data_IF_700093482663
#
_entry.id   IF_700093482663
#
_cell.length_a   1.000
_cell.length_b   1.000
_cell.length_c   1.000
_cell.angle_alpha   90.00
_cell.angle_beta   90.00
_cell.angle_gamma   90.00
#
_symmetry.space_group_name_H-M   'P 1'
#
loop_
_entity.id
_entity.type
_entity.pdbx_description
1 polymer ?
#
# COMPACT_ATOMS: atom_id res chain seq x y z
N UNK A 1 -20.20 -12.89 13.75
CA UNK A 1 -21.04 -12.36 13.10
C UNK A 1 -21.36 -12.46 12.24
N UNK A 2 -20.59 -11.99 10.81
CA UNK A 2 -21.24 -12.12 9.29
C UNK A 2 -21.07 -13.46 8.90
N UNK A 3 -20.87 -14.19 9.18
CA UNK A 3 -20.81 -15.83 8.99
C UNK A 3 -21.90 -16.61 9.74
N UNK A 4 -22.56 -15.75 10.65
CA UNK A 4 -23.60 -15.85 11.16
C UNK A 4 -24.95 -15.09 10.84
N UNK A 5 -25.10 -14.66 9.61
CA UNK A 5 -25.98 -13.44 8.66
C UNK A 5 -26.48 -11.99 9.64
N UNK A 6 -25.17 -12.15 11.04
CA UNK A 6 -25.67 -10.31 11.16
C UNK A 6 -25.23 -9.74 9.98
N UNK A 7 -26.35 -8.46 10.42
CA UNK A 7 -26.09 -7.12 9.45
C UNK A 7 -25.08 -6.42 10.72
N UNK A 8 -23.92 -5.58 10.08
CA UNK A 8 -22.85 -5.18 10.16
C UNK A 8 -23.14 -3.39 9.45
N UNK A 9 -23.27 -2.21 10.51
CA UNK A 9 -23.83 -1.27 9.73
C UNK A 9 -22.69 0.00 10.06
N UNK A 10 -22.38 0.89 9.29
CA UNK A 10 -21.25 2.44 9.75
C UNK A 10 -22.31 3.23 9.90
N UNK A 11 -22.10 3.90 11.11
CA UNK A 11 -22.64 5.10 11.53
C UNK A 11 -21.49 6.29 11.00
N UNK A 12 -22.06 6.72 10.45
CA UNK A 12 -20.50 7.87 9.80
C UNK A 12 -20.52 8.95 10.72
N UNK A 13 -21.88 9.39 11.70
CA UNK A 13 -22.42 10.61 12.21
C UNK A 13 -21.36 10.23 13.87
N UNK A 14 -21.14 9.52 14.10
CA UNK A 14 -20.29 8.53 15.37
C UNK A 14 -18.95 8.95 15.77
N UNK A 15 -19.18 10.45 16.39
CA UNK A 15 -17.91 11.10 16.92
C UNK A 15 -16.75 9.94 17.79
N UNK A 16 -15.58 9.60 17.08
CA UNK A 16 -14.74 8.64 17.91
C UNK A 16 -13.12 9.73 18.51
N UNK A 17 -12.99 9.54 19.53
CA UNK A 17 -11.77 10.12 19.88
C UNK A 17 -10.51 9.43 19.45
N UNK A 18 -9.44 9.30 18.74
CA UNK A 18 -8.43 7.87 18.88
C UNK A 18 -7.59 8.70 19.17
N UNK A 19 -6.48 8.08 19.44
CA UNK A 19 -4.67 8.33 19.68
C UNK A 19 -4.09 7.77 18.56
N UNK A 20 -3.36 8.81 17.43
CA UNK A 20 -2.21 8.06 16.81
C UNK A 20 -1.38 7.56 17.34
N UNK A 21 -0.29 6.43 16.63
CA UNK A 21 1.04 6.57 17.23
C UNK A 21 2.02 7.48 16.52
N UNK A 22 3.04 8.28 17.74
CA UNK A 22 3.96 9.46 17.69
C UNK A 22 5.03 8.97 16.91
N UNK A 23 5.11 7.97 16.52
CA UNK A 23 6.33 7.13 15.45
C UNK A 23 6.26 6.38 14.90
N UNK A 24 6.85 6.43 13.95
CA UNK A 24 7.23 5.17 12.94
C UNK A 24 7.24 3.85 13.48
N UNK A 25 7.91 3.31 14.05
CA UNK A 25 8.30 2.32 14.59
C UNK A 25 6.89 1.70 15.15
N UNK A 26 6.28 2.71 16.07
CA UNK A 26 5.02 2.26 16.70
C UNK A 26 3.98 2.02 15.63
N UNK A 27 3.78 2.98 14.70
CA UNK A 27 3.15 2.63 13.20
C UNK A 27 3.28 1.76 12.59
N UNK A 28 4.35 0.77 12.40
CA UNK A 28 5.13 -0.43 11.70
C UNK A 28 4.49 -1.81 12.57
N UNK A 29 4.50 -1.35 14.42
CA UNK A 29 4.33 -2.55 14.86
C UNK A 29 2.37 -2.25 15.09
N UNK A 30 1.60 -1.55 14.64
CA UNK A 30 0.39 -1.53 14.39
C UNK A 30 -0.03 -2.05 13.45
N UNK A 31 0.78 -1.79 12.27
CA UNK A 31 0.04 -2.08 10.71
C UNK A 31 0.12 -3.42 11.10
N UNK A 32 2.06 -3.85 11.40
CA UNK A 32 2.13 -5.19 11.45
C UNK A 32 1.10 -5.93 11.83
N UNK A 33 0.36 -6.11 13.32
CA UNK A 33 -0.66 -6.81 13.35
C UNK A 33 -2.15 -6.96 13.40
N UNK A 34 -2.29 -5.61 12.26
CA UNK A 34 -3.46 -5.44 11.29
C UNK A 34 -3.40 -6.14 10.28
N UNK A 35 -2.42 -6.90 9.89
CA UNK A 35 -2.06 -7.31 8.25
C UNK A 35 -1.77 -8.67 8.74
N UNK A 36 -1.18 -9.44 10.04
CA UNK A 36 -1.02 -10.33 10.54
C UNK A 36 -2.46 -11.43 10.72
N UNK A 37 -3.01 -10.22 11.56
CA UNK A 37 -4.94 -10.60 12.15
C UNK A 37 -5.49 -10.39 10.95
N UNK A 38 -5.63 -9.78 9.93
CA UNK A 38 -6.62 -9.59 8.67
C UNK A 38 -6.56 -10.92 8.03
N UNK A 39 -4.72 -11.57 8.14
CA UNK A 39 -4.27 -12.86 7.17
C UNK A 39 -4.60 -14.13 8.06
N UNK A 40 -4.93 -13.87 9.27
CA UNK A 40 -4.77 -15.34 9.92
C UNK A 40 -6.48 -15.50 10.00
N UNK A 41 -7.51 -14.81 10.65
CA UNK A 41 -8.73 -14.23 10.78
C UNK A 41 -9.32 -14.88 9.01
N UNK A 42 -8.54 -14.61 7.54
CA UNK A 42 -9.61 -14.64 6.64
C UNK A 42 -8.72 -16.31 6.39
N UNK A 43 -8.04 -17.43 6.68
CA UNK A 43 -7.48 -18.06 6.69
C UNK A 43 -8.69 -19.27 8.13
N UNK A 44 -8.96 -18.65 8.58
CA UNK A 44 -9.87 -19.26 9.88
C UNK A 44 -11.43 -19.33 9.47
N UNK A 45 -11.89 -18.56 8.30
CA UNK A 45 -12.60 -18.00 7.84
C UNK A 45 -13.27 -18.12 6.28
N UNK A 46 -11.82 -19.45 5.80
CA UNK A 46 -11.60 -19.08 4.68
C UNK A 46 -12.94 -19.39 3.42
N UNK A 47 -13.21 -20.46 4.13
CA UNK A 47 -15.43 -20.82 4.21
C UNK A 47 -16.08 -20.11 3.59
N UNK A 48 -15.81 -18.86 3.78
CA UNK A 48 -16.72 -17.06 3.34
C UNK A 48 -16.07 -17.05 1.93
N UNK A 49 -14.89 -16.97 1.66
CA UNK A 49 -14.27 -16.47 0.90
C UNK A 49 -15.45 -17.18 -0.35
N UNK A 50 -15.17 -16.21 -1.54
CA UNK A 50 -16.49 -16.03 -2.89
C UNK A 50 -17.70 -16.97 -2.74
N UNK A 51 -18.50 -17.07 -1.54
CA UNK A 51 -19.55 -17.39 -1.31
C UNK A 51 -20.66 -16.10 -1.59
N UNK A 52 -21.77 -16.26 -2.75
CA UNK A 52 -22.59 -15.67 -2.42
C UNK A 52 -23.52 -15.27 -1.30
N UNK A 53 -23.69 -16.44 -0.56
CA UNK A 53 -24.41 -15.89 0.85
C UNK A 53 -24.12 -14.84 1.80
N UNK A 54 -23.29 -14.54 1.40
CA UNK A 54 -21.92 -13.27 1.91
C UNK A 54 -22.64 -11.91 1.79
N UNK A 55 -22.97 -11.64 0.86
CA UNK A 55 -23.19 -10.75 0.55
C UNK A 55 -21.33 -10.42 -0.55
N UNK A 56 -21.59 -8.37 -0.32
CA UNK A 56 -20.68 -8.23 -1.00
C UNK A 56 -19.07 -8.26 -0.46
N UNK A 57 -19.30 -8.35 0.91
CA UNK A 57 -18.10 -8.86 1.62
C UNK A 57 -17.20 -9.80 1.38
N UNK A 58 -18.04 -11.40 1.25
CA UNK A 58 -17.59 -12.21 1.05
C UNK A 58 -16.59 -12.72 -0.64
N UNK A 59 -17.86 -11.69 -1.36
CA UNK A 59 -17.59 -11.99 -3.35
C UNK A 59 -16.31 -10.75 -3.50
N UNK A 60 -16.64 -9.79 -2.59
CA UNK A 60 -15.43 -9.02 -3.26
C UNK A 60 -14.68 -8.18 -2.61
N UNK A 61 -15.47 -7.94 -1.34
CA UNK A 61 -14.07 -7.35 -0.25
C UNK A 61 -12.95 -7.89 -0.19
N UNK A 62 -13.78 -8.94 0.71
CA UNK A 62 -12.36 -10.24 1.17
C UNK A 62 -10.94 -10.28 -0.32
N UNK A 63 -11.93 -11.12 -1.42
CA UNK A 63 -11.26 -11.32 -2.54
C UNK A 63 -9.79 -10.04 -3.16
N UNK A 64 -10.73 -9.16 -3.12
CA UNK A 64 -10.27 -7.98 -3.12
C UNK A 64 -9.16 -7.25 -2.52
N UNK A 65 -9.57 -7.87 -0.97
CA UNK A 65 -8.26 -7.14 0.04
C UNK A 65 -6.80 -8.24 0.01
N UNK A 66 -7.40 -9.96 -0.33
CA UNK A 66 -6.14 -10.67 -0.74
C UNK A 66 -5.34 -9.93 -1.89
N UNK A 67 -5.95 -10.50 -3.21
CA UNK A 67 -5.55 -9.64 -4.36
C UNK A 67 -4.79 -8.57 -4.28
N UNK A 68 -4.71 -7.36 -3.00
CA UNK A 68 -3.68 -6.39 -3.07
C UNK A 68 -3.02 -6.47 -2.24
N UNK A 69 -2.73 -7.73 -1.22
CA UNK A 69 -1.73 -8.25 -0.71
C UNK A 69 -0.62 -8.70 -1.37
N UNK A 70 -1.47 -9.64 -2.52
CA UNK A 70 -0.27 -10.40 -3.76
C UNK A 70 -0.27 -9.58 -4.66
N UNK A 71 -0.81 -8.71 -5.02
CA UNK A 71 -0.58 -7.14 -5.95
C UNK A 71 0.90 -7.00 -5.61
N UNK A 72 0.87 -6.23 -4.16
CA UNK A 72 2.11 -5.44 -3.47
C UNK A 72 3.48 -6.79 -3.57
N UNK A 73 2.78 -7.89 -3.13
CA UNK A 73 4.34 -8.68 -3.59
C UNK A 73 5.17 -8.45 -4.26
N UNK A 74 3.96 -9.11 -5.59
CA UNK A 74 4.41 -8.83 -6.80
C UNK A 74 4.98 -7.47 -6.96
N UNK A 75 4.79 -6.45 -6.96
CA UNK A 75 5.05 -5.16 -7.19
C UNK A 75 6.34 -4.77 -6.48
N UNK A 76 6.62 -5.50 -5.41
CA UNK A 76 7.90 -5.30 -4.18
C UNK A 76 8.94 -6.73 -5.04
N UNK A 77 8.49 -7.53 -5.26
CA UNK A 77 9.51 -8.26 -6.37
C UNK A 77 10.05 -7.50 -8.06
N UNK A 78 9.25 -7.33 -8.60
CA UNK A 78 9.66 -6.78 -9.86
C UNK A 78 10.52 -5.22 -9.37
N UNK A 79 10.20 -4.74 -8.66
CA UNK A 79 10.96 -3.39 -8.50
C UNK A 79 12.45 -3.90 -7.78
N UNK A 80 12.70 -5.03 -6.82
CA UNK A 80 13.75 -5.44 -6.40
C UNK A 80 14.43 -6.62 -7.73
N UNK A 81 14.26 -7.01 -8.44
CA UNK A 81 14.41 -7.31 -10.05
C UNK A 81 14.98 -6.01 -10.74
N UNK A 82 13.77 -4.94 -11.07
CA UNK A 82 14.39 -3.64 -12.04
C UNK A 82 15.56 -2.86 -11.63
N UNK A 83 15.85 -2.84 -10.12
CA UNK A 83 16.44 -2.87 -9.36
C UNK A 83 18.08 -3.45 -9.55
N UNK A 84 18.01 -4.65 -9.38
CA UNK A 84 19.17 -5.32 -9.88
C UNK A 84 19.64 -5.60 -11.05
N UNK A 85 18.75 -5.44 -11.79
CA UNK A 85 19.14 -5.23 -13.38
C UNK A 85 19.64 -3.77 -14.01
N UNK A 86 19.48 -2.65 -13.54
CA UNK A 86 19.86 -1.25 -13.52
C UNK A 86 21.23 -1.54 -12.93
N UNK A 87 21.60 -1.95 -11.59
CA UNK A 87 22.62 -1.98 -10.89
C UNK A 87 23.95 -2.60 -11.44
N UNK A 88 23.49 -3.71 -12.03
CA UNK A 88 24.03 -5.13 -12.54
C UNK A 88 24.67 -4.08 -14.50
N UNK A 89 23.47 -3.64 -14.98
CA UNK A 89 24.07 -2.61 -16.40
C UNK A 89 25.08 -1.75 -15.92
N UNK A 90 24.93 -0.61 -14.83
CA UNK A 90 25.84 0.31 -14.59
C UNK A 90 26.98 -0.18 -13.58
N UNK A 91 27.53 -1.30 -13.45
CA UNK A 91 28.36 -2.18 -13.04
C UNK A 91 29.39 -2.65 -14.64
N UNK A 92 28.42 -2.67 -15.60
CA UNK A 92 29.20 -3.13 -16.96
C UNK A 92 29.25 -1.89 -17.25
N UNK A 93 28.89 -0.95 -17.33
CA UNK A 93 29.17 0.09 -17.80
C UNK A 93 30.09 0.88 -17.08
N UNK A 94 30.12 0.85 -15.99
CA UNK A 94 31.35 1.73 -15.18
C UNK A 94 32.82 0.58 -15.65
N UNK A 95 32.73 -0.56 -15.86
CA UNK A 95 33.80 -1.30 -16.11
C UNK A 95 33.89 -1.45 -17.18
N UNK A 96 33.33 -0.98 -18.25
CA UNK A 96 33.82 -0.77 -19.91
C UNK A 96 34.08 0.80 -20.22
N UNK A 97 33.51 1.66 -19.66
CA UNK A 97 33.89 2.62 -20.41
C UNK A 97 34.99 3.54 -19.36
N UNK A 98 35.20 2.92 -18.04
CA UNK A 98 35.83 3.74 -16.54
C UNK A 98 34.74 4.71 -16.28
N UNK A 99 35.51 4.79 -14.88
CA UNK A 99 34.50 6.34 -14.04
C UNK A 99 34.06 7.86 -13.77
N UNK A 100 33.62 7.92 -15.49
CA UNK A 100 33.49 9.48 -15.83
C UNK A 100 32.19 9.98 -15.60
N UNK A 101 32.92 10.92 -14.45
CA UNK A 101 31.32 11.85 -13.68
C UNK A 101 31.64 12.75 -15.04
N UNK A 102 30.81 12.58 -15.84
CA UNK A 102 30.47 13.95 -16.95
C UNK A 102 28.96 14.03 -16.57
N UNK A 103 29.07 14.98 -15.89
CA UNK A 103 27.68 16.14 -15.36
C UNK A 103 27.06 16.22 -16.85
N UNK A 104 26.28 14.94 -16.91
CA UNK A 104 25.40 15.04 -18.21
C UNK A 104 24.51 16.57 -18.43
N UNK A 105 24.67 17.71 -19.07
CA UNK A 105 23.68 18.66 -19.36
C UNK A 105 22.05 18.26 -19.34
N UNK A 106 21.08 18.59 -17.89
CA UNK A 106 19.92 18.07 -18.03
C UNK A 106 18.99 19.00 -19.18
N UNK A 107 19.32 18.35 -20.30
CA UNK A 107 18.12 19.32 -21.30
C UNK A 107 16.90 18.93 -21.44
N UNK A 108 15.86 18.92 -20.79
CA UNK A 108 14.67 18.84 -20.78
C UNK A 108 13.71 19.07 -22.24
N UNK A 109 13.23 18.45 -22.49
CA UNK A 109 12.81 18.19 -24.27
C UNK A 109 11.38 17.03 -23.96
N UNK A 110 10.52 17.96 -24.03
CA UNK A 110 9.20 17.63 -24.03
C UNK A 110 8.86 16.38 -25.16
N UNK A 111 9.71 16.26 -26.04
CA UNK A 111 9.63 15.55 -26.97
C UNK A 111 9.74 14.01 -25.77
N UNK A 112 10.30 13.67 -24.97
CA UNK A 112 10.89 12.22 -24.66
C UNK A 112 9.79 12.69 -23.35
N UNK A 113 8.98 13.21 -22.84
CA UNK A 113 7.32 12.30 -22.25
C UNK A 113 7.02 11.73 -23.04
N UNK A 114 7.48 10.24 -21.82
CA UNK A 114 6.42 9.11 -22.08
C UNK A 114 5.18 9.22 -21.98
N UNK A 115 4.05 9.15 -23.47
CA UNK A 115 2.56 9.20 -23.55
C UNK A 115 2.10 8.12 -23.66
N UNK A 116 2.49 6.91 -22.96
CA UNK A 116 2.20 5.64 -22.97
C UNK A 116 1.10 5.42 -22.37
N UNK A 117 0.11 4.61 -22.64
CA UNK A 117 -0.97 4.66 -21.75
C UNK A 117 -0.87 4.51 -20.39
N UNK A 118 -0.21 4.15 -19.98
CA UNK A 118 0.08 2.91 -18.07
C UNK A 118 0.74 4.52 -17.77
N UNK A 119 1.08 5.74 -18.25
CA UNK A 119 1.60 6.98 -17.83
C UNK A 119 0.25 7.58 -17.02
N UNK A 120 -1.08 7.72 -18.21
CA UNK A 120 -2.18 8.17 -18.15
C UNK A 120 -3.11 7.29 -16.54
N UNK A 121 -2.55 5.88 -16.53
CA UNK A 121 -3.51 5.25 -15.64
C UNK A 121 -2.78 5.74 -14.30
N UNK A 122 -1.72 6.04 -13.62
CA UNK A 122 -1.07 6.09 -12.72
C UNK A 122 -1.57 7.80 -12.28
N UNK A 123 -1.05 8.51 -13.56
CA UNK A 123 -1.66 10.00 -12.78
C UNK A 123 -2.94 10.09 -12.56
N UNK A 124 -3.98 9.08 -13.39
CA UNK A 124 -5.34 8.96 -12.79
C UNK A 124 -5.93 8.64 -11.65
N UNK A 125 -4.95 7.17 -11.00
CA UNK A 125 -5.07 6.56 -9.64
C UNK A 125 -5.16 7.41 -8.62
N UNK A 126 -3.59 8.24 -9.12
CA UNK A 126 -2.67 8.86 -8.43
C UNK A 126 -3.87 10.38 -7.58
N UNK A 127 -4.33 10.64 -8.76
CA UNK A 127 -5.26 12.01 -8.48
C UNK A 127 -6.64 11.57 -7.65
N UNK A 128 -6.94 10.38 -8.24
CA UNK A 128 -7.87 9.47 -7.48
C UNK A 128 -7.69 9.35 -5.66
N UNK A 129 -6.79 9.14 -5.22
CA UNK A 129 -6.25 8.13 -4.20
C UNK A 129 -6.17 10.27 -3.60
N UNK A 130 -6.00 11.02 -3.97
CA UNK A 130 -6.00 12.46 -3.38
C UNK A 130 -6.86 13.09 -3.36
N UNK A 131 -8.00 12.65 -4.01
CA UNK A 131 -9.45 13.28 -4.15
C UNK A 131 -9.95 12.62 -2.99
N UNK A 132 -9.73 11.03 -2.83
CA UNK A 132 -10.61 10.35 -1.36
C UNK A 132 -9.44 10.36 -0.14
N UNK A 133 -8.79 11.22 0.01
CA UNK A 133 -8.17 11.87 1.23
C UNK A 133 -8.66 12.62 1.72
N UNK A 134 -8.65 14.08 0.67
CA UNK A 134 -9.45 15.19 0.92
C UNK A 134 -10.51 14.94 1.17
N UNK A 135 -11.30 14.05 0.68
CA UNK A 135 -13.22 13.62 1.01
C UNK A 135 -12.86 13.40 2.34
N UNK A 136 -12.43 12.12 2.54
CA UNK A 136 -12.10 11.78 4.32
C UNK A 136 -11.81 12.78 4.74
N UNK A 137 -10.98 13.97 4.73
CA UNK A 137 -10.64 15.20 5.56
C UNK A 137 -11.65 16.03 5.66
N UNK A 138 -12.54 16.29 4.62
CA UNK A 138 -13.73 17.32 4.73
C UNK A 138 -14.89 16.36 5.73
N UNK A 139 -14.78 14.99 5.67
CA UNK A 139 -15.85 13.98 6.53
C UNK A 139 -14.95 14.12 8.03
N UNK A 140 -14.10 14.37 8.40
CA UNK A 140 -13.34 14.71 9.51
C UNK A 140 -13.74 15.56 10.55
N UNK A 141 -12.99 16.78 9.44
CA UNK A 141 -12.73 18.31 10.21
C UNK A 141 -13.93 19.18 9.51
N UNK A 142 -14.92 18.71 8.50
CA UNK A 142 -15.56 19.61 8.01
C UNK A 142 -14.73 20.83 6.97
N UNK A 143 -13.46 20.58 6.59
CA UNK A 143 -12.84 21.82 6.11
C UNK A 143 -12.16 20.88 4.84
N UNK A 144 -12.37 21.52 3.51
CA UNK A 144 -11.72 21.37 2.40
C UNK A 144 -10.39 21.94 1.92
N UNK A 145 -9.24 21.89 2.66
CA UNK A 145 -7.76 21.78 2.38
C UNK A 145 -7.16 21.19 2.06
N UNK A 146 -6.48 21.13 1.13
CA UNK A 146 -5.13 20.66 0.89
C UNK A 146 -4.11 20.59 1.78
N UNK A 147 -3.56 19.65 2.38
CA UNK A 147 -2.49 19.22 2.70
C UNK A 147 -1.38 19.14 2.61
N UNK A 148 -0.33 19.83 2.88
CA UNK A 148 1.44 19.11 2.73
C UNK A 148 1.47 17.56 2.92
N UNK A 149 1.11 17.47 4.41
CA UNK A 149 0.99 16.21 4.87
C UNK A 149 -0.08 14.92 3.90
N UNK A 150 -0.71 15.40 2.94
CA UNK A 150 -0.78 14.39 2.20
C UNK A 150 0.69 14.08 1.19
N UNK A 151 1.38 14.63 0.68
CA UNK A 151 2.29 14.59 -0.13
C UNK A 151 3.52 13.81 0.85
N UNK A 152 3.74 13.97 2.01
CA UNK A 152 4.52 13.02 2.65
C UNK A 152 3.85 11.69 3.36
N UNK A 153 2.67 11.53 3.16
CA UNK A 153 1.62 10.33 3.73
C UNK A 153 1.51 9.26 2.28
N UNK A 154 1.61 10.26 1.15
CA UNK A 154 1.61 9.26 0.35
C UNK A 154 3.47 8.28 -0.25
N UNK A 155 4.58 9.46 0.27
CA UNK A 155 6.11 8.89 -0.17
C UNK A 155 6.56 7.94 0.93
N UNK A 156 5.89 8.67 2.07
CA UNK A 156 6.31 7.79 3.07
C UNK A 156 5.87 6.54 3.75
N UNK A 157 4.08 6.59 3.23
CA UNK A 157 3.48 5.10 2.97
C UNK A 157 4.21 3.92 1.82
N UNK A 158 4.58 4.56 0.86
CA UNK A 158 5.08 4.46 -0.72
C UNK A 158 6.53 3.17 -0.18
N UNK A 159 6.73 3.51 0.89
CA UNK A 159 8.81 2.96 1.27
C UNK A 159 8.21 2.35 2.28
N UNK A 160 7.26 2.74 3.42
CA UNK A 160 7.19 2.12 4.51
C UNK A 160 6.60 0.21 4.97
N UNK A 161 5.56 0.75 3.67
CA UNK A 161 4.23 -0.46 3.53
C UNK A 161 4.67 -1.80 3.50
N UNK A 162 5.53 -1.54 2.09
CA UNK A 162 6.58 -3.57 1.37
C UNK A 162 6.56 -4.05 2.56
N UNK A 163 7.79 -3.30 4.23
CA UNK A 163 8.53 -3.58 5.09
C UNK A 163 7.73 -4.77 6.28
N UNK A 164 6.52 -3.61 6.54
CA UNK A 164 5.49 -4.58 7.45
C UNK A 164 4.11 -5.49 6.91
N UNK A 165 4.45 -5.46 5.45
CA UNK A 165 3.52 -6.55 4.64
C UNK A 165 4.37 -7.97 4.49
N UNK A 166 5.56 -7.64 4.19
CA UNK A 166 6.73 -8.57 4.11
C UNK A 166 6.71 -9.47 5.61
N UNK A 167 6.91 -8.88 6.45
CA UNK A 167 7.50 -9.02 7.74
C UNK A 167 5.76 -9.48 8.02
N UNK A 168 4.46 -9.31 8.32
CA UNK A 168 3.71 -10.11 8.28
C UNK A 168 3.07 -11.54 8.16
N UNK A 169 2.92 -11.18 6.43
CA UNK A 169 3.28 -12.74 5.52
C UNK A 169 4.25 -13.65 6.21
N UNK A 170 5.49 -13.28 7.12
CA UNK A 170 6.64 -14.24 7.10
C UNK A 170 6.08 -14.56 8.70
N UNK A 171 5.50 -13.68 9.47
CA UNK A 171 4.99 -14.36 10.68
C UNK A 171 3.74 -15.01 10.80
N UNK A 172 2.98 -14.83 9.68
CA UNK A 172 1.85 -15.99 9.23
C UNK A 172 2.13 -17.40 9.21
N UNK A 173 2.97 -17.44 8.05
CA UNK A 173 3.60 -18.53 7.56
C UNK A 173 4.30 -19.11 8.80
N UNK A 174 5.45 -18.97 9.56
CA UNK A 174 6.03 -19.11 10.70
C UNK A 174 4.59 -19.40 12.14
N UNK A 175 3.74 -18.68 11.81
CA UNK A 175 2.95 -18.46 13.16
C UNK A 175 3.74 -18.23 14.37
N UNK A 176 4.41 -17.08 14.20
CA UNK A 176 5.04 -16.04 15.14
C UNK A 176 3.93 -14.79 15.71
N UNK A 177 3.45 -15.03 16.37
CA UNK A 177 2.79 -14.18 17.31
C UNK A 177 3.28 -13.26 17.06
N UNK A 178 3.40 -11.51 16.84
CA UNK A 178 3.35 -10.09 16.63
C UNK A 178 3.47 -9.96 18.67
N UNK A 179 4.27 -9.03 18.78
CA UNK A 179 4.27 -8.54 20.41
C UNK A 179 3.29 -7.12 20.20
N UNK A 180 2.55 -8.03 21.45
CA UNK A 180 1.69 -6.09 21.99
C UNK A 180 2.23 -5.27 22.43
N UNK A 181 3.62 -5.21 23.29
CA UNK A 181 4.04 -4.36 23.65
C UNK A 181 5.37 -4.12 22.75
#
# INVERSE_FOLDING_TARGET
MQKNRYKIEQCNDAFVYTNTPATAKKLYRQRLRWIYGFLNNTIDYKSILFRKKYGHFSTFTLPAALLSICALIYVVFRLAYDLSHFLYNKIIEIKTVGFHFFAKSISFDPFFINTESLGFVFIFIYAWVIVSIILGRKMAEGKWKFSPGIIYYLTVFAFIAPFWLIKAIYNTILKRKPAWR
#
